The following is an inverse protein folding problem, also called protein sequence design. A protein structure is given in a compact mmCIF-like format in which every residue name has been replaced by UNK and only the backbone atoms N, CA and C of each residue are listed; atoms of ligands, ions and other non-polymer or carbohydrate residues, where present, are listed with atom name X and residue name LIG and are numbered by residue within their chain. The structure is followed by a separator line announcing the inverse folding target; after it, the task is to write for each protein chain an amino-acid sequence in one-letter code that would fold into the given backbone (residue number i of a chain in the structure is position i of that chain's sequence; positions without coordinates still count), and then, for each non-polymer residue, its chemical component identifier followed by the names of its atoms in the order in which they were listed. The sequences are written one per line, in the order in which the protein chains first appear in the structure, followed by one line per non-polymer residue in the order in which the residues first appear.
data_IF_041289838208
#
_entry.id   IF_041289838208
#
_cell.length_a   1.000
_cell.length_b   1.000
_cell.length_c   1.000
_cell.angle_alpha   90.00
_cell.angle_beta   90.00
_cell.angle_gamma   90.00
#
_symmetry.space_group_name_H-M   'P 1'
#
loop_
_entity.id
_entity.type
_entity.pdbx_description
1 polymer ?
#
# COMPACT_ATOMS: atom_id res chain seq x y z
N UNK A 1 -25.21 -24.73 -4.46
CA UNK A 1 -24.70 -25.18 -5.71
C UNK A 1 -24.55 -24.46 -7.04
N UNK A 2 -26.10 -23.51 -7.24
CA UNK A 2 -26.65 -22.73 -8.27
C UNK A 2 -25.67 -21.89 -8.60
N UNK A 3 -25.34 -20.80 -7.15
CA UNK A 3 -24.58 -19.84 -7.67
C UNK A 3 -23.19 -19.93 -8.12
N UNK A 4 -22.31 -21.42 -7.56
CA UNK A 4 -21.29 -21.85 -8.68
C UNK A 4 -21.17 -22.06 -9.78
N UNK A 5 -22.47 -22.56 -10.14
CA UNK A 5 -22.93 -22.83 -11.58
C UNK A 5 -22.91 -21.64 -12.61
N UNK A 6 -23.58 -20.79 -11.81
CA UNK A 6 -23.93 -19.25 -12.66
C UNK A 6 -22.21 -18.21 -12.46
N UNK A 7 -21.70 -18.61 -11.53
CA UNK A 7 -20.67 -18.02 -11.57
C UNK A 7 -19.27 -18.85 -12.59
N UNK A 8 -19.92 -19.74 -12.60
CA UNK A 8 -18.74 -20.81 -13.94
C UNK A 8 -19.19 -20.08 -15.03
N UNK A 9 -20.00 -20.23 -15.38
CA UNK A 9 -20.91 -20.27 -16.78
C UNK A 9 -20.61 -18.35 -17.02
N UNK A 10 -20.35 -17.50 -16.07
CA UNK A 10 -20.65 -16.51 -16.54
C UNK A 10 -19.14 -15.71 -15.76
N UNK A 11 -18.36 -16.30 -16.19
CA UNK A 11 -17.07 -15.26 -15.44
C UNK A 11 -17.39 -13.87 -15.85
N UNK A 12 -16.52 -12.70 -14.90
CA UNK A 12 -16.71 -11.66 -15.53
C UNK A 12 -15.63 -10.78 -16.76
N UNK A 13 -16.40 -10.28 -17.23
CA UNK A 13 -16.44 -9.44 -18.53
C UNK A 13 -14.66 -8.68 -18.02
N UNK A 14 -13.41 -8.88 -18.34
CA UNK A 14 -12.36 -8.41 -17.93
C UNK A 14 -11.40 -7.83 -18.66
N UNK A 15 -11.25 -6.36 -18.75
CA UNK A 15 -10.26 -6.26 -19.64
C UNK A 15 -8.73 -5.87 -19.11
N UNK A 16 -7.95 -6.46 -19.68
CA UNK A 16 -6.81 -6.05 -18.72
C UNK A 16 -5.86 -4.56 -19.14
N UNK A 17 -6.37 -3.97 -17.80
CA UNK A 17 -6.10 -2.38 -17.67
C UNK A 17 -4.57 -1.62 -16.61
N UNK A 18 -3.66 -2.90 -15.96
CA UNK A 18 -3.13 -2.60 -15.01
C UNK A 18 -1.36 -2.91 -15.55
N UNK A 19 -0.91 -2.42 -15.56
CA UNK A 19 0.70 -3.07 -15.62
C UNK A 19 0.95 -2.92 -14.18
N UNK A 20 1.41 -3.94 -13.25
CA UNK A 20 2.30 -3.97 -12.38
C UNK A 20 3.56 -3.99 -12.12
N UNK A 21 3.99 -3.80 -11.27
CA UNK A 21 6.12 -4.71 -11.36
C UNK A 21 5.93 -5.81 -10.64
N UNK A 22 5.05 -5.96 -9.35
CA UNK A 22 4.82 -7.05 -8.96
C UNK A 22 4.79 -8.20 -9.97
N UNK A 23 5.06 -9.27 -9.83
CA UNK A 23 5.20 -10.61 -10.13
C UNK A 23 4.83 -11.86 -9.69
N UNK A 24 3.43 -12.26 -9.89
CA UNK A 24 3.20 -13.49 -9.10
C UNK A 24 3.37 -14.59 -9.91
N UNK A 25 4.66 -15.43 -9.45
CA UNK A 25 4.97 -16.29 -9.58
C UNK A 25 4.53 -18.03 -8.77
N UNK A 26 3.44 -18.11 -8.09
CA UNK A 26 3.62 -18.93 -7.45
C UNK A 26 2.21 -19.36 -7.22
N UNK A 27 2.06 -20.66 -7.50
CA UNK A 27 0.68 -21.82 -7.45
C UNK A 27 -0.63 -21.12 -6.95
N UNK A 28 0.07 -21.00 -5.31
CA UNK A 28 -0.55 -20.78 -4.52
C UNK A 28 -0.17 -19.24 -3.80
N UNK A 29 -0.98 -18.28 -4.24
CA UNK A 29 -0.78 -16.88 -4.25
C UNK A 29 -1.72 -16.37 -3.06
N UNK A 30 -1.29 -15.24 -2.22
CA UNK A 30 -2.37 -14.61 -1.20
C UNK A 30 -1.52 -13.17 -1.82
N UNK A 31 -2.01 -12.64 -2.35
CA UNK A 31 -2.03 -11.20 -2.75
C UNK A 31 -2.94 -10.05 -1.49
N UNK A 32 -2.01 -9.23 -0.89
CA UNK A 32 -2.72 -8.70 0.18
C UNK A 32 -2.29 -6.94 -0.08
N UNK A 33 -3.37 -6.43 -0.15
CA UNK A 33 -3.28 -5.05 -0.57
C UNK A 33 -4.31 -4.22 0.20
N UNK A 34 -3.67 -2.57 0.04
CA UNK A 34 -4.85 -1.72 0.85
C UNK A 34 -6.05 -1.54 -0.07
N UNK A 35 -7.34 -0.97 -0.28
CA UNK A 35 -8.58 -0.52 -0.60
C UNK A 35 -7.95 -0.02 -2.14
N UNK A 36 -8.17 -0.03 -3.21
CA UNK A 36 -7.64 0.74 -4.73
C UNK A 36 -7.11 0.40 -5.07
N UNK A 37 -5.78 -0.50 -4.43
CA UNK A 37 -4.73 -1.02 -5.08
C UNK A 37 -4.38 -1.95 -6.00
N UNK A 38 -5.47 -2.39 -6.73
CA UNK A 38 -5.25 -3.16 -7.82
C UNK A 38 -5.08 -4.57 -8.01
N UNK A 39 -4.93 -5.33 -6.38
CA UNK A 39 -5.75 -6.64 -6.40
C UNK A 39 -6.38 -7.71 -7.34
N UNK A 40 -7.07 -7.02 -7.28
CA UNK A 40 -8.13 -7.78 -7.75
C UNK A 40 -8.21 -7.31 -9.37
N UNK A 41 -7.19 -6.54 -9.99
CA UNK A 41 -7.20 -6.83 -11.36
C UNK A 41 -6.24 -7.27 -11.30
N UNK A 42 -4.93 -7.62 -10.32
CA UNK A 42 -3.92 -8.58 -10.44
C UNK A 42 -4.12 -10.09 -10.76
N UNK A 43 -5.58 -10.59 -9.90
CA UNK A 43 -5.76 -11.78 -9.70
C UNK A 43 -6.60 -12.27 -10.88
N UNK A 44 -7.20 -11.47 -11.68
CA UNK A 44 -8.18 -11.45 -12.91
C UNK A 44 -7.18 -11.58 -13.58
N UNK A 45 -6.15 -10.70 -14.23
CA UNK A 45 -4.69 -11.20 -15.11
C UNK A 45 -4.76 -12.42 -15.23
N UNK A 46 -4.25 -12.83 -14.10
CA UNK A 46 -3.64 -14.15 -13.96
C UNK A 46 -4.41 -15.32 -14.15
N UNK A 47 -5.67 -15.12 -13.97
CA UNK A 47 -6.58 -16.20 -14.14
C UNK A 47 -7.41 -16.10 -15.71
N UNK A 48 -7.45 -14.89 -15.56
CA UNK A 48 -8.34 -14.81 -17.42
C UNK A 48 -6.98 -14.95 -18.60
N UNK A 49 -5.53 -15.34 -18.19
CA UNK A 49 -4.15 -15.62 -19.20
C UNK A 49 -4.77 -17.26 -19.61
N UNK A 50 -6.11 -17.87 -18.60
CA UNK A 50 -6.44 -19.44 -18.92
C UNK A 50 -7.78 -19.96 -19.28
N UNK A 51 -7.92 -20.89 -20.17
CA UNK A 51 -8.98 -21.42 -21.06
C UNK A 51 -10.22 -20.82 -19.80
N UNK A 52 -11.47 -20.30 -20.50
CA UNK A 52 -12.66 -19.83 -19.34
C UNK A 52 -12.99 -21.31 -19.13
N UNK A 53 -13.10 -22.32 -19.11
CA UNK A 53 -13.42 -23.42 -18.78
C UNK A 53 -12.78 -24.19 -17.68
N UNK A 54 -11.81 -23.46 -17.41
CA UNK A 54 -10.39 -23.58 -16.79
C UNK A 54 -10.89 -23.11 -15.41
N UNK A 55 -11.30 -22.01 -15.12
CA UNK A 55 -11.23 -20.97 -14.15
C UNK A 55 -12.28 -20.97 -13.42
N UNK A 56 -11.99 -20.83 -12.07
CA UNK A 56 -13.23 -20.23 -11.29
C UNK A 56 -12.98 -19.25 -10.55
N UNK A 57 -13.84 -17.97 -10.59
CA UNK A 57 -13.36 -16.66 -9.88
C UNK A 57 -14.81 -16.68 -9.02
N UNK A 58 -14.70 -16.09 -8.04
CA UNK A 58 -15.62 -16.05 -6.70
C UNK A 58 -15.05 -15.03 -5.85
N UNK A 59 -16.07 -14.23 -5.84
CA UNK A 59 -15.91 -12.33 -5.18
C UNK A 59 -16.51 -12.86 -3.94
N UNK A 60 -15.99 -12.54 -2.91
CA UNK A 60 -16.76 -13.00 -1.36
C UNK A 60 -17.16 -11.62 -1.17
N UNK A 61 -17.34 -10.54 -1.37
CA UNK A 61 -18.20 -9.26 -1.44
C UNK A 61 -19.37 -9.61 -2.79
N UNK A 62 -19.71 -9.99 -3.50
CA UNK A 62 -20.73 -10.25 -4.08
C UNK A 62 -22.22 -10.22 -2.78
N UNK A 63 -22.80 -9.10 -2.99
CA UNK A 63 -24.23 -9.14 -2.54
C UNK A 63 -24.91 -10.64 -2.89
N UNK A 64 -25.01 -10.69 -4.09
CA UNK A 64 -25.77 -12.16 -4.03
C UNK A 64 -25.23 -13.44 -3.95
N UNK A 65 -24.40 -13.70 -3.54
CA UNK A 65 -23.19 -14.39 -3.33
C UNK A 65 -23.65 -14.98 -1.80
N UNK A 66 -24.60 -16.12 -1.97
CA UNK A 66 -24.36 -17.08 -0.82
C UNK A 66 -23.49 -18.43 -0.01
N UNK A 67 -22.31 -17.79 -0.18
CA UNK A 67 -21.34 -19.13 -0.04
C UNK A 67 -21.79 -19.89 1.07
N UNK A 68 -21.63 -21.29 0.45
CA UNK A 68 -21.49 -23.07 1.69
C UNK A 68 -20.41 -23.30 0.98
N UNK A 69 -19.59 -23.71 1.72
CA UNK A 69 -18.36 -24.89 1.83
C UNK A 69 -18.61 -25.68 1.38
N UNK A 70 -19.71 -26.69 1.83
CA UNK A 70 -19.95 -27.86 1.47
C UNK A 70 -20.68 -28.12 -0.21
N UNK A 71 -21.00 -27.10 -0.23
CA UNK A 71 -21.63 -27.08 -1.88
C UNK A 71 -19.93 -26.37 -2.61
N UNK A 72 -19.17 -25.92 -2.17
CA UNK A 72 -18.49 -25.11 -3.10
C UNK A 72 -16.95 -26.77 -3.25
N UNK A 73 -16.78 -27.62 -2.02
CA UNK A 73 -15.93 -28.84 -2.56
C UNK A 73 -16.80 -29.30 -3.45
N UNK A 74 -18.32 -29.87 -3.08
CA UNK A 74 -18.96 -30.48 -4.38
C UNK A 74 -19.06 -30.02 -5.70
N UNK A 75 -19.29 -28.88 -6.07
CA UNK A 75 -18.83 -28.12 -7.07
C UNK A 75 -17.87 -28.37 -7.85
N UNK A 76 -16.71 -28.38 -6.84
CA UNK A 76 -15.15 -28.61 -7.47
C UNK A 76 -14.67 -30.18 -7.81
N UNK A 77 -15.50 -30.95 -7.06
CA UNK A 77 -15.65 -32.66 -7.35
C UNK A 77 -16.34 -32.92 -8.86
N UNK A 78 -17.49 -32.32 -8.86
CA UNK A 78 -18.05 -32.23 -10.47
C UNK A 78 -17.47 -31.83 -11.25
N UNK A 79 -16.92 -30.38 -11.07
CA UNK A 79 -16.17 -30.26 -12.09
C UNK A 79 -14.77 -29.96 -12.88
N UNK A 80 -14.37 -31.01 -12.95
CA UNK A 80 -13.17 -31.68 -13.14
C UNK A 80 -12.16 -31.04 -14.03
N UNK A 81 -12.47 -29.79 -14.61
CA UNK A 81 -11.79 -28.94 -16.00
C UNK A 81 -11.12 -28.02 -14.93
N UNK A 82 -11.81 -27.62 -13.86
CA UNK A 82 -11.51 -25.96 -13.18
C UNK A 82 -9.95 -26.35 -12.75
N UNK A 83 -8.80 -25.57 -12.73
CA UNK A 83 -7.48 -25.84 -12.72
C UNK A 83 -7.45 -24.80 -12.38
N UNK A 84 -7.84 -23.68 -12.30
CA UNK A 84 -7.50 -21.98 -11.51
C UNK A 84 -8.60 -21.53 -10.77
N UNK A 85 -8.20 -21.82 -9.10
CA UNK A 85 -8.87 -20.59 -8.87
C UNK A 85 -9.27 -19.26 -8.54
N UNK A 86 -9.66 -18.47 -8.44
CA UNK A 86 -9.27 -17.04 -7.94
C UNK A 86 -10.73 -16.77 -6.83
N UNK A 87 -10.17 -16.31 -5.99
CA UNK A 87 -10.99 -15.87 -4.32
C UNK A 87 -10.49 -14.66 -4.46
N UNK A 88 -11.34 -13.30 -4.54
CA UNK A 88 -11.62 -11.98 -4.16
C UNK A 88 -11.86 -11.84 -2.55
N UNK A 89 -11.63 -10.42 -2.03
CA UNK A 89 -12.14 -10.38 -0.87
C UNK A 89 -12.15 -11.01 0.42
N UNK A 90 -11.24 -12.02 0.53
CA UNK A 90 -10.71 -12.87 1.59
C UNK A 90 -10.42 -11.89 3.11
N UNK A 91 -11.58 -12.90 3.86
CA UNK A 91 -11.95 -11.92 5.29
C UNK A 91 -10.76 -13.20 6.25
N UNK A 92 -10.27 -12.94 7.62
CA UNK A 92 -9.54 -13.50 8.44
C UNK A 92 -11.16 -14.47 9.71
N UNK A 93 -12.46 -13.35 9.33
CA UNK A 93 -12.90 -14.06 10.20
C UNK A 93 -13.70 -15.48 9.68
N UNK A 94 -13.96 -15.86 7.96
CA UNK A 94 -14.16 -16.81 7.95
C UNK A 94 -13.43 -18.34 7.96
N UNK A 95 -13.21 -18.59 9.12
CA UNK A 95 -12.24 -19.81 9.56
C UNK A 95 -12.08 -21.16 8.73
N UNK A 96 -13.57 -21.26 8.54
CA UNK A 96 -13.78 -22.58 7.53
C UNK A 96 -13.66 -23.02 6.61
N UNK A 97 -13.88 -21.59 5.63
CA UNK A 97 -13.17 -21.23 4.21
C UNK A 97 -11.38 -21.20 4.26
N UNK A 98 -11.03 -20.64 5.24
CA UNK A 98 -9.70 -20.91 5.26
C UNK A 98 -9.22 -21.87 5.03
N UNK A 99 -9.78 -22.97 5.99
CA UNK A 99 -9.03 -24.18 6.18
C UNK A 99 -9.73 -25.14 4.72
N UNK A 100 -10.48 -24.98 4.43
CA UNK A 100 -10.94 -26.03 3.13
C UNK A 100 -10.01 -25.40 2.24
N UNK A 101 -9.52 -23.91 1.78
CA UNK A 101 -8.29 -23.30 0.87
C UNK A 101 -7.31 -23.89 0.90
N UNK A 102 -6.37 -23.95 2.08
CA UNK A 102 -5.54 -24.61 2.59
C UNK A 102 -5.03 -26.15 1.77
N UNK A 103 -6.67 -26.83 2.31
CA UNK A 103 -6.48 -28.47 2.12
C UNK A 103 -6.85 -28.43 0.40
N UNK A 104 -7.47 -27.51 -0.36
CA UNK A 104 -7.75 -27.54 -1.60
C UNK A 104 -6.69 -28.55 -2.17
N UNK A 105 -5.86 -28.18 -2.82
CA UNK A 105 -4.34 -28.93 -3.58
C UNK A 105 -4.19 -30.37 -2.55
N UNK A 106 -4.73 -30.91 -1.76
CA UNK A 106 -4.39 -32.22 -1.35
C UNK A 106 -5.70 -32.90 -1.37
N UNK A 107 -7.05 -32.33 -1.44
CA UNK A 107 -7.84 -33.20 -1.71
C UNK A 107 -8.63 -33.37 -3.26
N UNK A 108 -7.73 -32.24 -3.89
CA UNK A 108 -8.57 -32.18 -5.29
C UNK A 108 -7.09 -32.18 -6.37
N UNK A 109 -6.59 -33.40 -7.25
CA UNK A 109 -5.65 -33.40 -7.66
C UNK A 109 -5.44 -32.10 -8.92
N UNK A 110 -6.64 -32.09 -9.54
CA UNK A 110 -6.90 -31.31 -10.66
C UNK A 110 -6.37 -29.55 -10.73
N UNK A 111 -6.74 -28.96 -8.95
CA UNK A 111 -6.42 -27.34 -8.89
C UNK A 111 -5.04 -27.35 -9.21
N UNK A 112 -4.53 -26.55 -10.00
CA UNK A 112 -3.28 -26.58 -10.22
C UNK A 112 -2.91 -24.98 -9.43
N UNK A 113 -3.56 -23.94 -9.72
CA UNK A 113 -3.09 -22.59 -8.97
C UNK A 113 -4.38 -22.02 -8.34
N UNK A 114 -3.98 -21.51 -6.98
CA UNK A 114 -4.85 -20.38 -6.22
C UNK A 114 -4.76 -19.12 -6.21
N UNK A 115 -5.29 -18.44 -6.50
CA UNK A 115 -4.87 -16.80 -6.25
C UNK A 115 -6.19 -16.65 -5.04
N UNK A 116 -5.52 -15.89 -4.64
CA UNK A 116 -6.54 -15.23 -3.25
C UNK A 116 -5.91 -13.55 -3.58
N UNK A 117 -6.80 -13.13 -2.72
CA UNK A 117 -6.74 -11.32 -2.40
C UNK A 117 -7.18 -11.07 -0.89
N UNK A 118 -6.94 -10.29 -0.78
CA UNK A 118 -7.11 -9.57 0.96
C UNK A 118 -6.62 -8.31 1.51
N UNK A 119 -7.46 -7.75 2.25
CA UNK A 119 -7.05 -6.64 2.26
C UNK A 119 -5.77 -6.72 4.26
N UNK A 120 -6.60 -7.76 4.89
CA UNK A 120 -5.97 -7.97 5.80
C UNK A 120 -4.39 -8.49 5.63
N UNK A 121 -3.48 -7.62 6.51
CA UNK A 121 -1.80 -7.88 6.57
C UNK A 121 -1.70 -9.15 7.63
N UNK A 122 -2.94 -9.12 8.49
CA UNK A 122 -2.86 -10.02 9.42
C UNK A 122 -2.76 -11.60 8.98
N UNK A 123 -4.04 -11.33 8.02
CA UNK A 123 -4.04 -12.78 7.63
C UNK A 123 -2.79 -13.61 6.81
N UNK A 124 -2.66 -14.50 7.12
CA UNK A 124 -1.37 -15.48 6.85
C UNK A 124 -2.27 -17.09 6.37
N UNK A 125 -1.65 -17.50 5.39
CA UNK A 125 -2.00 -19.19 5.15
C UNK A 125 -0.97 -20.36 4.70
N UNK A 126 -1.43 -21.24 5.19
CA UNK A 126 -0.24 -22.42 4.71
C UNK A 126 0.02 -22.58 3.69
N UNK A 127 1.14 -22.86 3.11
CA UNK A 127 1.66 -23.34 1.64
C UNK A 127 1.19 -21.86 0.46
N UNK A 128 0.70 -20.73 1.61
CA UNK A 128 0.45 -19.72 0.34
C UNK A 128 1.62 -18.67 0.37
N UNK A 129 2.27 -18.45 -0.83
CA UNK A 129 3.33 -17.19 -1.01
C UNK A 129 2.41 -16.07 -0.71
N UNK A 130 2.83 -15.26 0.17
CA UNK A 130 2.62 -13.90 0.43
C UNK A 130 3.17 -12.49 -0.62
N UNK A 131 1.79 -11.67 -1.34
CA UNK A 131 2.75 -10.99 -1.89
C UNK A 131 1.65 -9.59 -1.44
N UNK A 132 2.94 -8.62 -0.33
CA UNK A 132 2.17 -7.18 -0.22
C UNK A 132 2.22 -6.45 -1.53
N UNK A 133 0.90 -6.07 -1.73
CA UNK A 133 0.77 -4.99 -3.44
C UNK A 133 0.72 -3.26 -2.50
N UNK A 134 1.49 -2.79 -2.13
CA UNK A 134 1.47 -0.95 -2.10
C UNK A 134 0.57 -0.71 -3.29
N UNK A 135 -0.03 0.85 -3.18
CA UNK A 135 -0.58 1.35 -4.33
C UNK A 135 0.54 1.62 -5.73
N UNK A 136 0.28 2.32 -6.48
CA UNK A 136 1.26 2.90 -7.75
C UNK A 136 2.10 3.50 -6.95
N UNK A 137 3.49 2.81 -7.37
CA UNK A 137 4.52 3.94 -7.69
C UNK A 137 4.65 4.46 -8.75
N UNK A 138 5.32 6.04 -8.59
CA UNK A 138 5.47 6.83 -9.39
C UNK A 138 5.62 6.53 -11.22
N UNK A 139 6.76 5.00 -11.37
CA UNK A 139 6.44 4.76 -12.51
C UNK A 139 5.39 3.88 -12.83
N UNK A 140 5.11 3.12 -12.33
CA UNK A 140 3.63 2.74 -12.39
C UNK A 140 2.30 3.38 -12.86
N UNK A 141 2.70 4.39 -12.19
CA UNK A 141 1.10 5.78 -12.60
C UNK A 141 1.19 6.12 -13.47
N UNK A 142 2.72 6.31 -14.42
CA UNK A 142 3.26 6.69 -15.82
C UNK A 142 2.45 5.61 -16.60
N UNK A 143 3.00 4.60 -16.39
CA UNK A 143 2.40 3.35 -17.02
C UNK A 143 1.04 3.26 -17.23
N UNK A 144 0.09 3.89 -15.98
CA UNK A 144 -0.76 3.71 -16.48
C UNK A 144 -1.65 4.77 -17.37
N UNK A 145 -1.02 6.38 -16.80
CA UNK A 145 -1.89 7.24 -17.59
C UNK A 145 -1.53 7.45 -19.04
N UNK A 146 -0.21 6.85 -19.36
CA UNK A 146 0.32 6.37 -20.91
C UNK A 146 1.25 7.30 -20.93
N UNK A 147 1.91 7.70 -22.28
CA UNK A 147 2.99 8.43 -23.20
C UNK A 147 2.61 10.25 -22.95
N UNK A 148 2.73 11.14 -21.45
CA UNK A 148 2.79 12.08 -21.70
C UNK A 148 4.86 12.35 -21.67
N UNK A 149 5.12 13.51 -22.50
CA UNK A 149 6.64 13.44 -22.48
C UNK A 149 7.41 14.32 -21.10
N UNK A 150 6.35 15.11 -20.78
CA UNK A 150 6.74 15.88 -19.31
C UNK A 150 6.88 15.32 -17.97
N UNK A 151 7.78 14.86 -18.02
CA UNK A 151 7.87 13.62 -16.03
C UNK A 151 7.30 15.09 -15.32
N UNK A 152 7.34 16.71 -14.90
CA UNK A 152 7.49 17.05 -14.23
C UNK A 152 5.47 17.67 -14.17
N UNK A 153 4.53 17.17 -15.55
CA UNK A 153 3.24 17.52 -15.34
C UNK A 153 3.03 16.33 -14.96
N UNK A 154 3.40 14.97 -15.42
CA UNK A 154 3.38 13.69 -14.83
C UNK A 154 3.26 13.98 -13.19
N UNK A 155 4.41 14.56 -12.34
CA UNK A 155 4.53 14.26 -11.61
C UNK A 155 3.43 15.51 -10.47
N UNK A 156 3.18 16.55 -11.15
CA UNK A 156 2.18 17.17 -10.44
C UNK A 156 0.44 16.93 -10.58
N UNK A 157 0.24 15.46 -11.87
CA UNK A 157 -0.97 14.96 -11.55
C UNK A 157 -1.48 13.83 -10.85
N UNK A 158 0.54 13.17 -10.09
CA UNK A 158 0.34 12.09 -9.75
C UNK A 158 0.49 12.47 -8.14
N UNK A 159 1.35 13.99 -7.88
CA UNK A 159 0.59 14.44 -6.77
C UNK A 159 -1.06 14.77 -6.57
N UNK A 160 -1.60 15.26 -7.51
CA UNK A 160 -2.61 15.53 -7.02
C UNK A 160 -4.03 14.61 -7.18
N UNK A 161 -3.99 13.56 -7.83
CA UNK A 161 -4.92 12.22 -7.99
C UNK A 161 -4.19 11.45 -6.94
N UNK A 162 -2.80 11.08 -6.31
CA UNK A 162 -2.61 10.39 -5.74
C UNK A 162 -2.45 8.62 -6.59
N UNK A 163 -1.88 7.85 -5.50
CA UNK A 163 -1.46 6.61 -6.04
C UNK A 163 -2.27 5.97 -6.33
N UNK A 164 -3.76 5.83 -6.01
CA UNK A 164 -4.60 4.56 -5.98
C UNK A 164 -4.99 4.51 -7.49
N UNK A 165 -5.47 3.72 -8.14
CA UNK A 165 -5.53 3.48 -9.60
C UNK A 165 -6.74 3.66 -10.05
N UNK A 166 -8.04 4.26 -9.01
CA UNK A 166 -9.42 5.08 -9.16
C UNK A 166 -8.82 6.69 -8.58
N UNK A 167 -9.86 7.39 -9.36
CA UNK A 167 -10.27 8.93 -9.07
C UNK A 167 -10.69 9.34 -7.41
N UNK A 168 -10.41 10.15 -7.18
CA UNK A 168 -11.37 10.94 -6.38
C UNK A 168 -12.58 10.85 -5.33
N UNK A 169 -13.03 10.63 -6.28
CA UNK A 169 -14.64 11.01 -5.88
C UNK A 169 -14.73 9.24 -6.01
N UNK A 170 -14.65 8.13 -6.65
CA UNK A 170 -14.18 6.73 -6.43
C UNK A 170 -13.59 6.47 -5.41
N UNK A 171 -12.49 6.85 -4.80
CA UNK A 171 -11.90 7.01 -3.20
C UNK A 171 -12.91 7.54 -1.93
N UNK A 172 -13.69 8.57 -2.05
CA UNK A 172 -14.45 9.22 -1.17
C UNK A 172 -15.78 7.65 -0.78
N UNK A 173 -16.17 7.20 -2.58
CA UNK A 173 -17.32 6.66 -2.17
C UNK A 173 -16.92 5.27 -1.73
N UNK A 174 -15.80 4.78 -2.03
CA UNK A 174 -15.36 3.65 -1.69
C UNK A 174 -14.89 3.50 -0.01
N UNK A 175 -14.67 4.58 0.49
CA UNK A 175 -14.22 4.78 1.92
C UNK A 175 -15.50 4.36 2.49
N UNK A 176 -16.49 5.26 2.34
CA UNK A 176 -18.12 5.50 2.84
C UNK A 176 -18.72 4.06 2.70
N UNK A 177 -18.37 2.90 1.49
CA UNK A 177 -19.17 1.49 1.19
C UNK A 177 -18.68 0.72 2.05
N UNK A 178 -17.18 0.75 2.43
CA UNK A 178 -16.28 -0.09 3.12
C UNK A 178 -15.93 -0.25 4.51
N UNK A 179 -16.25 0.76 5.35
CA UNK A 179 -16.01 1.15 6.69
C UNK A 179 -17.15 1.96 7.22
N UNK A 180 -17.37 1.83 8.60
CA UNK A 180 -18.81 2.59 9.45
C UNK A 180 -18.32 3.56 9.92
N UNK A 181 -19.52 4.57 9.95
CA UNK A 181 -19.30 6.03 10.22
C UNK A 181 -18.42 6.36 11.28
N UNK A 182 -18.55 5.48 12.31
CA UNK A 182 -17.27 5.97 13.67
C UNK A 182 -15.79 5.39 12.84
N UNK A 183 -16.03 4.36 11.96
CA UNK A 183 -14.43 4.34 11.50
C UNK A 183 -13.61 5.50 10.26
N UNK A 184 -14.87 5.94 9.87
CA UNK A 184 -14.92 7.04 8.97
C UNK A 184 -14.50 8.34 9.94
N UNK A 185 -14.95 8.60 10.94
CA UNK A 185 -14.71 9.68 12.41
C UNK A 185 -13.45 9.56 12.74
N UNK A 186 -12.66 8.17 13.08
CA UNK A 186 -11.60 8.13 13.18
C UNK A 186 -10.39 8.30 12.20
N UNK A 187 -11.07 8.03 10.92
CA UNK A 187 -10.01 8.23 9.46
C UNK A 187 -9.65 9.52 9.51
N UNK A 188 -10.92 10.04 9.42
CA UNK A 188 -11.36 12.05 9.33
C UNK A 188 -9.84 12.81 10.47
N UNK A 189 -10.46 12.13 11.74
CA UNK A 189 -9.41 12.61 12.72
C UNK A 189 -8.02 12.23 13.03
N UNK A 190 -7.69 10.87 12.31
CA UNK A 190 -6.08 10.81 11.44
C UNK A 190 -5.20 11.48 10.98
N UNK A 191 -6.35 11.76 9.51
CA UNK A 191 -5.58 12.84 8.92
C UNK A 191 -4.87 13.81 9.27
N UNK A 192 -5.49 14.66 9.98
CA UNK A 192 -5.20 16.01 11.07
C UNK A 192 -3.44 15.42 11.85
N UNK A 193 -3.33 14.39 11.81
CA UNK A 193 -1.97 13.92 12.36
C UNK A 193 -1.06 13.47 11.23
N UNK A 194 -1.40 13.68 9.92
CA UNK A 194 -0.24 13.45 9.12
C UNK A 194 1.26 14.21 9.47
N UNK A 195 1.89 12.79 9.31
CA UNK A 195 3.62 13.11 9.24
C UNK A 195 4.05 14.06 10.78
N UNK A 196 3.37 13.81 12.10
CA UNK A 196 3.40 14.26 12.95
C UNK A 196 3.21 12.62 14.73
N UNK A 197 3.66 12.73 15.74
CA UNK A 197 3.85 11.80 16.26
C UNK A 197 2.52 11.84 16.71
N UNK A 198 1.97 10.30 16.94
CA UNK A 198 1.27 9.89 16.49
C UNK A 198 0.48 9.13 17.86
N UNK A 199 -0.47 9.03 18.73
CA UNK A 199 -1.26 8.39 19.91
C UNK A 199 -2.75 8.54 19.35
N UNK A 200 -2.78 7.06 19.39
CA UNK A 200 -4.53 6.19 19.49
C UNK A 200 -5.26 6.95 20.42
N UNK A 201 -5.00 7.66 21.49
CA UNK A 201 -4.97 8.15 22.78
C UNK A 201 -5.78 9.36 22.48
N UNK A 202 -4.74 10.19 21.53
CA UNK A 202 -5.43 11.49 21.09
C UNK A 202 -6.26 11.66 20.52
N UNK A 203 -6.56 10.73 19.75
CA UNK A 203 -7.80 10.36 18.61
C UNK A 203 -8.84 10.23 19.31
N UNK A 204 -8.78 9.73 20.08
CA UNK A 204 -9.89 9.11 21.37
C UNK A 204 -10.43 10.24 22.10
N UNK A 205 -9.14 10.93 22.31
CA UNK A 205 -9.77 12.57 23.36
C UNK A 205 -10.25 13.31 22.53
N UNK A 206 -9.66 13.76 21.28
CA UNK A 206 -10.48 14.46 20.68
C UNK A 206 -11.80 14.35 19.49
N UNK A 207 -11.90 13.05 19.53
CA UNK A 207 -13.11 12.54 19.10
C UNK A 207 -14.41 12.39 20.14
N UNK A 208 -14.35 12.02 21.45
CA UNK A 208 -15.18 11.95 22.73
C UNK A 208 -15.88 13.44 23.14
N UNK A 209 -15.03 14.16 22.56
CA UNK A 209 -15.45 16.09 23.12
C UNK A 209 -16.56 16.25 22.10
N UNK A 210 -16.54 15.76 20.85
CA UNK A 210 -18.08 15.66 19.84
C UNK A 210 -18.66 14.81 19.61
N UNK A 211 -18.50 13.38 19.78
CA UNK A 211 -19.29 12.17 19.41
C UNK A 211 -19.42 11.32 20.42
N UNK A 212 -20.21 10.54 20.57
CA UNK A 212 -20.35 9.61 21.67
C UNK A 212 -19.67 7.99 20.55
N UNK A 213 -18.00 8.17 20.84
CA UNK A 213 -17.81 6.46 20.85
C UNK A 213 -16.21 6.35 21.99
N UNK A 214 -16.79 4.46 21.88
CA UNK A 214 -15.81 4.08 23.11
C UNK A 214 -14.23 4.15 22.45
N UNK A 215 -13.10 4.02 23.82
CA UNK A 215 -11.74 3.64 23.07
C UNK A 215 -11.80 2.68 22.38
N UNK A 216 -12.46 1.52 22.94
CA UNK A 216 -11.69 0.19 22.13
C UNK A 216 -12.26 0.52 20.67
N UNK A 217 -13.28 0.94 20.57
CA UNK A 217 -13.65 1.07 18.70
C UNK A 217 -12.80 1.91 18.51
N UNK A 218 -12.04 2.95 18.71
CA UNK A 218 -11.30 4.04 18.10
C UNK A 218 -9.57 2.80 17.72
N UNK A 219 -9.27 2.18 19.22
CA UNK A 219 -8.35 1.65 18.50
C UNK A 219 -8.42 0.30 17.80
N UNK A 220 -9.52 -0.49 17.42
CA UNK A 220 -9.77 -1.48 16.95
C UNK A 220 -9.64 -0.61 15.49
N UNK A 221 -10.64 0.84 15.25
CA UNK A 221 -10.32 1.13 13.73
C UNK A 221 -9.22 1.51 13.42
N UNK A 222 -8.16 2.07 14.41
CA UNK A 222 -7.04 2.47 14.03
C UNK A 222 -5.64 1.21 13.39
N UNK A 223 -6.31 0.16 14.54
CA UNK A 223 -5.50 -1.30 14.19
C UNK A 223 -6.00 -2.02 12.98
N UNK A 224 -7.12 -1.81 12.64
CA UNK A 224 -7.76 -2.37 11.42
C UNK A 224 -7.36 -1.32 9.84
N UNK A 225 -6.79 -0.06 10.05
CA UNK A 225 -6.68 0.81 9.33
C UNK A 225 -4.86 0.27 8.51
N UNK A 226 -4.27 0.30 9.76
CA UNK A 226 -2.86 0.18 10.05
C UNK A 226 -2.99 -1.51 9.21
N UNK A 227 -3.85 -3.03 9.84
CA UNK A 227 -3.56 -4.05 9.03
C UNK A 227 -4.04 -4.13 7.75
N UNK A 228 -5.10 -3.50 7.63
CA UNK A 228 -5.33 -2.72 5.96
C UNK A 228 -4.65 -1.64 4.82
N UNK A 229 -3.27 -1.41 5.83
CA UNK A 229 -2.68 -0.58 5.11
C UNK A 229 -3.03 0.48 4.47
N UNK A 230 -3.90 1.48 5.15
CA UNK A 230 -5.08 2.44 4.72
C UNK A 230 -3.48 3.29 5.54
N UNK A 231 -3.66 3.50 6.77
CA UNK A 231 -2.70 4.15 7.69
C UNK A 231 -1.10 3.08 7.80
N UNK A 232 0.01 4.18 7.87
CA UNK A 232 1.51 3.59 7.75
C UNK A 232 1.62 4.56 8.86
N UNK A 233 2.56 3.42 9.97
CA UNK A 233 3.42 3.94 11.28
C UNK A 233 4.87 4.19 10.74
N UNK A 234 5.74 4.71 10.98
CA UNK A 234 7.27 5.38 11.00
C UNK A 234 7.67 5.38 12.11
N UNK A 235 7.98 4.11 12.99
CA UNK A 235 9.07 4.63 14.13
C UNK A 235 10.32 5.84 14.04
N UNK A 236 9.88 6.29 15.49
CA UNK A 236 11.01 7.31 15.53
C UNK A 236 12.65 6.47 15.52
N UNK A 237 13.54 6.29 14.99
CA UNK A 237 14.71 5.39 15.05
C UNK A 237 15.51 5.50 16.76
N UNK A 238 15.18 4.68 17.28
CA UNK A 238 15.21 4.64 18.66
C UNK A 238 14.59 4.63 19.69
N UNK A 239 13.44 4.69 19.16
CA UNK A 239 12.37 5.39 20.59
C UNK A 239 11.01 4.77 19.76
N UNK A 240 9.80 4.93 21.20
CA UNK A 240 8.95 4.03 20.59
C UNK A 240 7.81 5.26 20.24
N UNK A 241 7.91 6.64 19.95
CA UNK A 241 6.95 7.46 19.11
C UNK A 241 7.55 7.08 17.65
N UNK A 242 5.71 7.28 17.11
CA UNK A 242 5.78 6.84 15.57
C UNK A 242 5.57 7.89 15.32
N UNK A 243 4.93 8.28 13.72
CA UNK A 243 4.40 8.96 13.00
C UNK A 243 3.61 8.27 11.94
N UNK A 244 2.36 8.93 11.64
CA UNK A 244 1.15 8.11 10.75
C UNK A 244 1.53 8.85 9.41
N UNK A 245 1.12 8.00 8.46
CA UNK A 245 1.18 8.55 7.05
C UNK A 245 0.38 7.50 7.06
N UNK A 246 -0.25 8.15 5.18
CA UNK A 246 -1.33 7.16 4.57
C UNK A 246 -1.07 6.14 3.66
N UNK A 247 -1.27 5.15 3.46
CA UNK A 247 -0.62 3.89 2.33
C UNK A 247 -0.79 4.92 0.76
N UNK A 248 -2.28 5.29 0.59
CA UNK A 248 -2.82 6.54 -0.74
C UNK A 248 -2.23 7.84 0.12
N UNK A 249 -1.58 8.60 -0.49
CA UNK A 249 -0.93 10.40 -0.11
C UNK A 249 -2.40 10.69 -0.73
N UNK A 250 -2.73 11.01 -1.46
CA UNK A 250 -4.06 11.63 -1.48
C UNK A 250 -4.99 11.86 -0.53
N UNK A 251 -5.00 10.77 0.00
CA UNK A 251 -6.11 10.91 1.31
C UNK A 251 -5.90 11.99 2.42
N UNK A 252 -4.51 12.40 2.57
CA UNK A 252 -5.01 13.85 3.15
C UNK A 252 -5.94 14.98 2.40
N UNK A 253 -6.29 15.15 1.61
CA UNK A 253 -6.63 16.13 0.56
C UNK A 253 -7.96 15.54 0.14
N UNK A 254 -8.36 14.56 0.15
CA UNK A 254 -9.68 13.79 0.26
C UNK A 254 -10.49 13.63 1.75
N UNK A 255 -9.41 13.57 2.72
CA UNK A 255 -10.14 13.97 4.47
C UNK A 255 -9.77 15.18 4.91
N UNK A 256 -9.10 16.00 4.35
CA UNK A 256 -9.24 17.47 4.73
C UNK A 256 -8.82 18.34 3.80
N UNK A 257 -9.68 19.33 4.19
CA UNK A 257 -9.52 20.71 3.23
C UNK A 257 -7.92 21.44 3.10
N UNK A 258 -7.72 21.43 5.00
CA UNK A 258 -6.39 21.80 4.70
C UNK A 258 -5.53 21.40 4.45
N UNK A 259 -4.75 22.23 3.04
CA UNK A 259 -3.13 21.51 1.95
C UNK A 259 -2.29 22.13 2.66
N UNK A 260 -1.37 20.91 2.82
CA UNK A 260 -0.34 20.87 3.49
C UNK A 260 0.72 20.45 2.44
N UNK A 261 1.28 20.76 1.52
CA UNK A 261 1.85 20.28 0.31
C UNK A 261 3.41 19.55 0.70
N UNK A 262 3.85 20.07 1.61
CA UNK A 262 5.14 20.10 2.38
C UNK A 262 5.12 18.35 2.80
N UNK A 263 4.07 17.90 3.45
CA UNK A 263 3.61 16.95 4.20
C UNK A 263 2.97 15.95 3.19
N UNK A 264 2.13 16.37 1.97
CA UNK A 264 2.08 15.37 0.77
C UNK A 264 2.91 15.02 0.39
N UNK A 265 4.12 16.03 -0.07
CA UNK A 265 4.96 15.54 -0.64
C UNK A 265 6.44 14.34 0.41
N UNK A 266 6.14 14.53 1.66
CA UNK A 266 6.68 13.59 2.46
C UNK A 266 6.12 12.38 2.53
N UNK A 267 5.02 12.13 2.48
CA UNK A 267 3.96 10.96 2.31
C UNK A 267 4.35 10.09 0.90
N UNK A 268 4.11 11.34 -0.27
CA UNK A 268 4.56 10.63 -1.07
C UNK A 268 5.69 9.75 -1.65
N UNK A 269 7.14 10.72 -0.94
CA UNK A 269 8.63 9.84 -0.96
C UNK A 269 8.20 8.73 0.28
N UNK A 270 7.56 8.77 1.00
CA UNK A 270 7.35 6.84 1.88
C UNK A 270 6.76 6.09 1.21
N UNK A 271 5.58 6.31 0.58
CA UNK A 271 5.08 5.46 -0.69
C UNK A 271 6.27 4.82 -1.61
N UNK A 272 6.89 5.93 -2.00
CA UNK A 272 8.58 5.51 -2.64
C UNK A 272 9.29 4.68 -2.28
N UNK A 273 9.69 4.92 -0.86
CA UNK A 273 10.45 4.50 -0.30
C UNK A 273 10.17 2.82 0.46
N UNK A 274 9.01 2.38 0.55
CA UNK A 274 8.42 1.16 0.69
C UNK A 274 8.17 -0.04 -0.41
N UNK A 275 8.81 0.72 -1.67
CA UNK A 275 8.93 -0.39 -2.55
C UNK A 275 10.20 -0.95 -2.13
N UNK A 276 11.30 -0.53 -1.53
CA UNK A 276 13.01 -0.75 -1.49
C UNK A 276 12.90 -1.72 -0.27
N UNK A 277 12.04 -2.38 -0.29
CA UNK A 277 12.23 -3.41 1.25
C UNK A 277 12.70 -3.38 2.31
N UNK A 278 12.96 -1.80 2.78
CA UNK A 278 13.76 -1.67 3.99
C UNK A 278 13.06 -1.09 5.62
N UNK A 279 13.67 -1.00 6.42
CA UNK A 279 13.27 -0.35 7.38
C UNK A 279 13.18 0.94 7.15
N UNK A 280 12.40 1.89 7.62
CA UNK A 280 12.09 3.11 6.99
C UNK A 280 12.20 3.78 8.82
N UNK A 281 12.68 4.68 9.36
CA UNK A 281 12.62 5.35 10.94
C UNK A 281 12.36 7.42 10.08
N UNK A 282 12.02 7.75 10.96
CA UNK A 282 12.46 9.09 10.98
C UNK A 282 13.44 9.71 12.45
N UNK A 283 14.15 11.03 12.22
CA UNK A 283 14.57 11.35 13.66
C UNK A 283 14.46 13.11 13.56
N UNK A 284 15.43 13.91 14.46
CA UNK A 284 14.40 14.76 14.74
C UNK A 284 15.54 15.82 13.55
N UNK A 285 16.34 15.20 12.71
CA UNK A 285 16.88 15.89 11.66
C UNK A 285 16.50 15.45 10.74
N UNK A 286 16.38 14.41 9.96
CA UNK A 286 16.00 13.64 8.98
C UNK A 286 14.62 13.12 8.88
N UNK A 287 14.19 13.84 7.52
CA UNK A 287 12.57 13.17 7.40
C UNK A 287 12.61 11.75 7.68
N UNK A 288 13.34 11.07 6.89
CA UNK A 288 13.35 9.42 6.64
C UNK A 288 14.91 8.91 6.83
N UNK A 289 15.03 8.04 8.06
CA UNK A 289 16.14 7.22 7.93
C UNK A 289 15.66 5.79 7.36
N UNK A 290 16.70 5.19 6.88
CA UNK A 290 17.05 3.74 6.22
C UNK A 290 18.18 2.76 6.59
N UNK A 291 18.38 2.52 7.39
CA UNK A 291 19.43 2.05 8.20
C UNK A 291 19.41 0.59 7.20
N UNK A 292 21.05 -0.11 6.62
CA UNK A 292 21.53 -0.95 5.77
C UNK A 292 21.88 -2.09 6.75
N UNK A 293 21.17 -3.15 7.22
CA UNK A 293 21.44 -4.25 8.32
C UNK A 293 22.53 -4.93 7.68
N UNK A 294 22.40 -4.96 6.35
CA UNK A 294 23.54 -6.14 5.56
C UNK A 294 24.60 -5.70 5.20
N UNK A 295 25.02 -4.26 4.97
CA UNK A 295 26.14 -3.71 4.61
C UNK A 295 26.42 -2.30 5.65
N UNK A 296 27.08 -2.22 6.61
CA UNK A 296 27.86 -1.29 7.11
C UNK A 296 28.42 -0.21 6.36
N UNK A 297 28.05 0.94 6.66
CA UNK A 297 28.12 2.41 5.92
C UNK A 297 27.22 2.72 4.42
N UNK A 298 26.10 2.15 4.63
CA UNK A 298 25.29 2.26 3.36
C UNK A 298 23.74 2.64 3.72
N UNK A 299 23.75 3.20 5.17
CA UNK A 299 22.73 3.91 5.37
C UNK A 299 22.21 4.98 5.11
N UNK A 300 21.28 4.90 4.36
CA UNK A 300 20.72 6.26 3.50
C UNK A 300 19.86 7.42 4.48
N UNK A 301 19.51 8.91 4.29
CA UNK A 301 18.68 9.78 4.74
C UNK A 301 18.03 10.87 4.10
N UNK A 302 17.17 10.96 4.11
CA UNK A 302 16.38 11.57 3.11
C UNK A 302 15.89 13.01 4.24
N UNK A 303 15.98 13.93 3.30
CA UNK A 303 15.32 15.71 3.40
C UNK A 303 14.23 16.20 2.71
N UNK A 304 13.01 16.29 3.03
CA UNK A 304 12.12 16.90 2.16
C UNK A 304 12.33 18.45 2.31
N UNK A 305 12.50 19.03 1.16
CA UNK A 305 12.99 20.52 1.03
C UNK A 305 12.61 21.20 -0.41
N UNK A 306 11.58 20.86 -0.60
CA UNK A 306 10.95 21.31 -2.37
C UNK A 306 11.91 22.53 -2.78
N UNK A 307 11.41 23.77 -1.83
CA UNK A 307 11.76 25.00 -2.54
C UNK A 307 12.99 25.37 -2.20
N UNK A 308 14.10 24.99 -1.56
CA UNK A 308 15.67 25.34 -0.77
C UNK A 308 16.58 25.14 -1.69
N UNK A 309 17.24 26.41 -2.39
CA UNK A 309 17.81 26.54 -3.19
C UNK A 309 19.32 26.15 -3.47
N UNK A 310 19.82 24.92 -3.69
CA UNK A 310 21.42 24.25 -3.56
C UNK A 310 22.82 24.54 -2.61
N UNK A 311 22.87 26.66 -2.76
CA UNK A 311 23.26 26.78 -1.77
C UNK A 311 23.00 26.42 -0.44
N UNK A 312 22.09 26.71 -0.18
CA UNK A 312 21.32 26.82 1.82
C UNK A 312 21.57 25.48 1.99
N UNK A 313 21.14 24.22 1.27
CA UNK A 313 20.99 22.94 1.10
C UNK A 313 22.42 22.24 1.32
N UNK A 314 23.64 22.98 0.40
CA UNK A 314 24.73 22.40 1.21
C UNK A 314 24.86 23.06 2.64
N UNK A 315 25.02 24.65 3.29
CA UNK A 315 24.87 24.83 4.41
C UNK A 315 24.56 23.93 5.10
N UNK A 316 23.45 23.14 4.85
CA UNK A 316 22.40 22.37 6.38
C UNK A 316 23.32 20.67 6.30
N UNK A 317 23.85 20.28 4.68
CA UNK A 317 24.84 19.28 4.96
C UNK A 317 25.68 19.43 5.66
N UNK A 318 26.82 20.51 5.73
CA UNK A 318 27.71 21.08 6.08
C UNK A 318 27.34 21.25 7.43
N UNK A 319 25.78 21.45 8.49
CA UNK A 319 25.59 21.71 9.49
C UNK A 319 25.24 20.21 10.19
N UNK A 320 24.84 19.63 9.28
CA UNK A 320 24.13 18.15 9.93
C UNK A 320 25.49 16.78 9.39
N UNK A 321 26.61 17.25 9.15
CA UNK A 321 27.89 16.41 8.46
C UNK A 321 28.38 15.20 9.81
N UNK A 322 28.47 15.98 10.94
CA UNK A 322 29.33 15.38 11.70
C UNK A 322 28.27 14.01 12.76
N UNK A 323 26.66 14.38 12.59
CA UNK A 323 25.95 13.48 12.73
C UNK A 323 25.42 12.20 11.80
N UNK A 324 25.34 13.06 10.16
CA UNK A 324 25.74 11.73 9.66
C UNK A 324 26.95 10.95 9.48
N UNK A 325 28.06 11.34 9.75
CA UNK A 325 29.12 10.36 10.23
C UNK A 325 28.77 9.88 11.26
N UNK A 326 28.38 10.21 12.32
CA UNK A 326 27.84 9.67 13.15
C UNK A 326 26.96 8.13 13.19
N UNK A 327 26.43 8.23 12.80
CA UNK A 327 24.84 7.22 12.14
C UNK A 327 25.38 6.43 10.36
N UNK A 328 26.64 6.83 10.89
CA UNK A 328 27.22 5.89 9.35
C UNK A 328 26.38 6.25 8.16
N UNK A 329 25.70 7.53 7.53
CA UNK A 329 25.24 8.07 6.13
C UNK A 329 25.89 8.30 5.24
N UNK A 330 25.87 7.25 4.28
CA UNK A 330 26.71 6.88 3.44
C UNK A 330 26.29 8.15 2.32
N UNK A 331 24.98 8.62 2.01
CA UNK A 331 24.09 9.21 1.38
C UNK A 331 22.83 9.89 2.18
N UNK A 332 22.68 11.35 1.78
CA UNK A 332 21.75 12.37 2.13
C UNK A 332 21.30 12.23 0.90
N UNK A 333 20.01 12.15 0.67
CA UNK A 333 19.05 12.89 -0.26
C UNK A 333 18.50 14.18 -0.12
N UNK A 334 18.47 15.20 -0.31
CA UNK A 334 17.56 16.14 -0.30
C UNK A 334 16.97 16.44 -1.52
N UNK A 335 15.42 16.17 -1.25
CA UNK A 335 14.24 15.92 -2.30
C UNK A 335 13.90 17.45 -2.76
N UNK A 336 13.90 17.50 -3.73
CA UNK A 336 13.71 19.09 -4.33
C UNK A 336 12.33 18.90 -4.96
N UNK A 337 11.81 20.34 -5.70
CA UNK A 337 10.77 20.41 -6.74
C UNK A 337 11.81 20.63 -8.10
N UNK A 338 12.69 20.31 -8.28
CA UNK A 338 14.05 20.74 -9.76
C UNK A 338 15.42 21.42 -9.37
N UNK A 339 16.10 21.33 -8.28
CA UNK A 339 17.16 21.48 -8.30
C UNK A 339 18.15 19.99 -8.12
N UNK A 340 18.49 20.39 -8.98
CA UNK A 340 20.08 18.81 -9.13
C UNK A 340 21.28 19.20 -8.79
N UNK A 341 21.76 18.56 -8.29
CA UNK A 341 23.50 18.90 -7.72
C UNK A 341 23.60 17.85 -6.62
N UNK A 342 25.01 17.71 -6.63
CA UNK A 342 25.42 16.81 -5.47
C UNK A 342 27.01 17.52 -4.74
N UNK A 343 26.81 17.34 -4.12
CA UNK A 343 28.64 17.64 -3.20
C UNK A 343 28.85 16.19 -1.92
N UNK A 344 30.29 16.55 -1.78
CA UNK A 344 31.04 14.80 -1.49
C UNK A 344 32.16 15.71 0.01
N UNK A 345 31.68 14.95 1.04
CA UNK A 345 32.08 15.28 2.24
C UNK A 345 32.96 14.38 2.78
N UNK A 346 34.37 13.67 3.06
CA UNK A 346 34.80 12.85 3.66
C UNK A 346 34.60 11.85 2.98
N UNK A 347 34.07 11.29 2.13
CA UNK A 347 33.06 10.37 1.51
C UNK A 347 31.50 10.35 1.66
N UNK A 348 30.95 11.09 2.11
CA UNK A 348 29.44 10.92 2.52
C UNK A 348 29.14 12.48 1.33
N UNK A 349 28.29 11.44 0.76
CA UNK A 349 27.52 12.33 -0.41
C UNK A 349 26.26 12.92 -0.24
N UNK A 350 25.75 14.29 -0.40
CA UNK A 350 24.61 15.35 -0.54
C UNK A 350 24.30 15.08 -1.51
N UNK A 351 23.29 14.70 -2.10
CA UNK A 351 22.54 13.92 -3.54
C UNK A 351 20.87 15.39 -3.64
N UNK A 352 20.77 16.74 -4.45
CA UNK A 352 19.84 16.99 -4.49
C UNK A 352 19.58 16.65 -5.79
N UNK A 353 17.71 16.29 -5.63
CA UNK A 353 17.23 15.81 -6.89
C UNK A 353 15.98 15.82 -6.71
N UNK A 354 15.08 16.26 -7.77
CA UNK A 354 13.80 16.30 -8.14
C UNK A 354 13.25 14.71 -7.35
N UNK A 355 12.19 15.07 -7.15
CA UNK A 355 10.87 14.06 -6.27
C UNK A 355 11.49 12.90 -7.79
N UNK A 356 10.66 12.84 -9.13
CA UNK A 356 10.26 11.53 -10.34
C UNK A 356 11.56 11.44 -10.82
N UNK A 357 12.55 12.39 -10.57
CA UNK A 357 14.36 11.53 -10.49
C UNK A 357 14.66 10.65 -9.97
N UNK A 358 14.35 11.02 -8.53
CA UNK A 358 14.71 9.47 -7.50
C UNK A 358 13.27 9.09 -7.40
N UNK A 359 12.42 8.71 -8.19
CA UNK A 359 11.39 7.77 -7.88
C UNK A 359 11.69 6.97 -9.48
N UNK A 360 11.80 7.69 -10.25
CA UNK A 360 12.45 6.81 -11.48
C UNK A 360 13.84 6.12 -11.57
N UNK A 361 14.80 6.14 -10.28
CA UNK A 361 15.94 5.85 -9.73
C UNK A 361 16.03 4.66 -9.24
N UNK A 362 14.95 4.11 -8.47
CA UNK A 362 14.93 2.95 -7.34
C UNK A 362 15.04 1.72 -7.66
#
# INVERSE_FOLDING_TARGET
MENLNYLYENPPIFQNKIARKIKINSDKALICGQLNSGKSQILLNLLFENQKDEILYIDLDDLRLNFDEADFLKFLNLNKKIKFIGIDNLKTNDSKLLKIIENLSSRNTNIKNIYLTTRQKSLNLNDFKKYNLNMLDFEEFIALEGKTNDLGAMFSEFLTRGNSINDKISIQNNLKANYSENELLVLLECAKFVNQNFSTNKIYTNLKEFYKISKDKVYEAVFKFEDEGIIKFVPKFKSTSKRIYFGDFAFMDNLSYKKHFIKKLQNALLCELLTLDREIYFTDDFDFYLPNKNLQNQNLAFLIIPFTTSGFIYLKFKKLFEKLKKMRISKLYAITMGNEESFTIEGIKCEITPFWQYALSI
#
